data_IF_823601601532
#
_entry.id   IF_823601601532
#
_cell.length_a   1.000
_cell.length_b   1.000
_cell.length_c   1.000
_cell.angle_alpha   90.00
_cell.angle_beta   90.00
_cell.angle_gamma   90.00
#
_symmetry.space_group_name_H-M   'P 1'
#
loop_
_entity.id
_entity.type
_entity.pdbx_description
1 polymer ?
#
# COMPACT_ATOMS: atom_id res chain seq x y z
N UNK A 1 7.01 -16.03 -27.03
CA UNK A 1 7.34 -15.75 -25.88
C UNK A 1 6.48 -15.88 -24.53
N UNK A 2 6.64 -17.37 -23.98
CA UNK A 2 5.90 -17.91 -23.33
C UNK A 2 6.61 -17.12 -21.81
N UNK A 3 5.71 -16.50 -20.70
CA UNK A 3 6.15 -16.09 -19.82
C UNK A 3 5.84 -17.55 -19.15
N UNK A 4 6.83 -17.54 -18.71
CA UNK A 4 7.08 -19.04 -17.30
C UNK A 4 6.90 -18.46 -16.11
N UNK A 5 5.31 -19.22 -15.75
CA UNK A 5 5.14 -18.79 -14.18
C UNK A 5 5.52 -20.08 -13.48
N UNK A 6 6.76 -19.18 -12.81
CA UNK A 6 7.59 -20.76 -11.83
C UNK A 6 6.82 -20.62 -10.33
N UNK A 7 6.54 -21.63 -10.14
CA UNK A 7 6.00 -21.98 -8.55
C UNK A 7 6.30 -21.07 -7.36
N UNK A 8 5.65 -20.67 -7.00
CA UNK A 8 6.22 -19.70 -5.37
C UNK A 8 6.32 -20.73 -4.60
N UNK A 9 7.76 -20.90 -4.17
CA UNK A 9 7.91 -21.84 -3.15
C UNK A 9 7.20 -21.58 -2.07
N UNK A 10 6.65 -22.42 -1.37
CA UNK A 10 5.94 -22.37 -0.36
C UNK A 10 6.84 -22.17 1.04
N UNK A 11 8.18 -22.16 0.76
CA UNK A 11 9.04 -21.83 1.98
C UNK A 11 9.29 -20.04 2.64
N UNK A 12 8.79 -20.43 3.87
CA UNK A 12 8.21 -19.05 3.97
C UNK A 12 8.89 -18.05 3.45
N UNK A 13 8.82 -16.60 3.35
CA UNK A 13 9.39 -14.91 3.21
C UNK A 13 10.04 -15.44 4.82
N UNK A 14 11.64 -15.07 5.06
CA UNK A 14 12.35 -14.94 5.63
C UNK A 14 12.11 -13.30 6.26
N UNK A 15 12.34 -13.21 7.87
CA UNK A 15 12.39 -11.58 7.42
C UNK A 15 13.38 -10.58 7.03
N UNK A 16 14.34 -11.26 6.09
CA UNK A 16 15.26 -10.41 5.34
C UNK A 16 14.50 -10.46 4.07
N UNK A 17 13.75 -11.60 3.52
CA UNK A 17 13.14 -11.67 2.17
C UNK A 17 11.44 -10.21 1.99
N UNK A 18 11.06 -10.59 3.88
CA UNK A 18 10.10 -9.48 3.90
C UNK A 18 10.39 -7.99 4.27
N UNK A 19 11.63 -7.52 4.74
CA UNK A 19 12.33 -6.23 4.72
C UNK A 19 12.63 -5.97 3.01
N UNK A 20 13.55 -6.78 2.05
CA UNK A 20 13.44 -6.89 1.17
C UNK A 20 12.16 -6.15 0.14
N UNK A 21 11.38 -6.82 0.35
CA UNK A 21 10.31 -6.75 -0.77
C UNK A 21 9.88 -5.34 -0.02
N UNK A 22 9.37 -5.01 1.47
CA UNK A 22 9.17 -3.59 1.66
C UNK A 22 9.61 -2.69 1.45
N UNK A 23 11.27 -2.82 1.17
CA UNK A 23 12.23 -1.80 0.89
C UNK A 23 12.01 -1.54 -0.89
N UNK A 24 12.03 -2.56 -1.53
CA UNK A 24 11.81 -2.53 -3.14
C UNK A 24 10.08 -1.84 -3.51
N UNK A 25 9.48 -2.39 -2.81
CA UNK A 25 8.13 -2.11 -3.11
C UNK A 25 7.84 -0.45 -2.90
N UNK A 26 7.55 -0.01 -4.23
CA UNK A 26 7.13 1.46 -4.56
C UNK A 26 6.00 1.47 -4.42
N UNK A 27 5.63 1.58 -3.23
CA UNK A 27 3.50 2.22 -3.03
C UNK A 27 3.43 2.15 -4.03
N UNK A 28 3.01 2.09 -5.35
CA UNK A 28 1.89 2.47 -5.58
C UNK A 28 0.09 2.55 -4.86
N UNK A 29 0.03 2.11 -3.56
CA UNK A 29 -0.87 2.45 -2.71
C UNK A 29 -1.51 3.62 -2.32
N UNK A 30 -1.06 4.89 -2.32
CA UNK A 30 -1.48 5.51 -1.91
C UNK A 30 -2.41 6.29 -2.83
N UNK A 31 -2.50 5.59 -4.14
CA UNK A 31 -3.31 6.22 -4.94
C UNK A 31 -4.93 5.15 -4.35
N UNK A 32 -4.32 4.59 -4.52
CA UNK A 32 -5.80 3.10 -4.19
C UNK A 32 -6.40 3.15 -2.95
N UNK A 33 -5.27 3.83 -1.60
CA UNK A 33 -5.88 4.55 -0.43
C UNK A 33 -6.78 5.35 -0.40
N UNK A 34 -6.41 6.56 -0.93
CA UNK A 34 -6.85 8.07 -1.07
C UNK A 34 -8.07 7.78 -1.97
N UNK A 35 -8.23 7.01 -3.05
CA UNK A 35 -9.62 6.59 -3.88
C UNK A 35 -10.71 6.08 -3.08
N UNK A 36 -10.05 5.04 -2.40
CA UNK A 36 -10.93 3.95 -1.28
C UNK A 36 -11.45 5.14 -0.29
N UNK A 37 -10.61 6.13 0.93
CA UNK A 37 -11.11 7.01 1.61
C UNK A 37 -11.95 8.20 1.03
N UNK A 38 -11.78 8.10 -0.29
CA UNK A 38 -12.77 9.37 -1.23
C UNK A 38 -14.27 8.87 -1.71
N UNK A 39 -13.96 7.79 -1.62
CA UNK A 39 -15.30 6.94 -1.92
C UNK A 39 -15.88 6.39 -0.98
N UNK A 40 -15.64 6.31 0.18
CA UNK A 40 -16.52 5.73 1.26
C UNK A 40 -16.81 7.21 1.77
N UNK A 41 -16.61 8.26 1.39
CA UNK A 41 -17.21 9.69 1.94
C UNK A 41 -16.46 10.43 2.43
N UNK A 42 -14.81 10.08 3.16
CA UNK A 42 -14.08 11.11 3.80
C UNK A 42 -13.44 12.22 3.00
N UNK A 43 -13.21 13.16 3.30
CA UNK A 43 -12.34 14.39 2.83
C UNK A 43 -10.99 14.21 3.65
N UNK A 44 -9.88 14.31 2.91
CA UNK A 44 -8.72 13.92 3.40
C UNK A 44 -8.37 15.57 3.59
N UNK A 45 -7.98 15.79 4.95
CA UNK A 45 -7.81 17.31 5.35
C UNK A 45 -6.44 17.55 5.39
N UNK A 46 -5.21 16.39 5.51
CA UNK A 46 -3.87 16.34 5.26
C UNK A 46 -3.30 14.14 5.40
N UNK A 47 -2.39 14.31 4.98
CA UNK A 47 -1.58 13.37 4.65
C UNK A 47 -0.13 13.85 5.25
N UNK A 48 0.37 12.53 5.49
CA UNK A 48 1.95 12.75 6.38
C UNK A 48 2.50 11.68 5.98
N UNK A 49 3.31 11.07 5.01
CA UNK A 49 3.96 9.96 4.25
C UNK A 49 5.23 9.76 5.41
N UNK A 50 5.25 9.19 6.59
CA UNK A 50 5.98 8.81 7.30
C UNK A 50 7.42 7.84 6.99
N UNK A 51 6.82 6.83 5.89
CA UNK A 51 7.82 6.17 4.95
C UNK A 51 7.31 6.14 3.28
N UNK A 52 7.95 5.61 2.67
CA UNK A 52 7.54 5.13 0.96
C UNK A 52 6.14 3.99 0.97
N UNK A 53 6.21 3.57 2.63
CA UNK A 53 5.56 2.57 2.41
C UNK A 53 4.09 2.74 3.29
N UNK A 54 4.48 3.63 4.24
CA UNK A 54 3.60 4.12 5.29
C UNK A 54 3.25 5.96 5.08
N UNK A 55 1.84 6.31 5.73
CA UNK A 55 1.20 7.02 5.48
C UNK A 55 0.11 7.50 6.46
N UNK A 56 0.08 8.87 7.24
CA UNK A 56 -1.06 8.90 8.11
C UNK A 56 -1.80 9.79 7.80
N UNK A 57 -2.76 9.51 7.44
CA UNK A 57 -4.10 10.17 7.18
C UNK A 57 -5.21 10.85 7.98
N UNK A 58 -5.29 12.21 8.27
CA UNK A 58 -6.53 12.95 9.03
C UNK A 58 -7.72 13.37 7.99
N UNK A 59 -8.49 12.63 8.47
CA UNK A 59 -10.15 12.65 7.67
C UNK A 59 -11.49 13.36 8.24
N UNK A 60 -11.80 14.03 7.26
CA UNK A 60 -13.16 14.27 7.92
C UNK A 60 -14.38 13.83 7.38
N UNK A 61 -14.91 12.97 7.81
CA UNK A 61 -16.48 12.02 7.12
C UNK A 61 -17.62 13.36 7.24
N UNK A 62 -17.56 13.61 5.50
CA UNK A 62 -18.42 14.40 5.08
C UNK A 62 -19.84 13.45 4.93
N UNK A 63 -20.89 13.84 6.33
CA UNK A 63 -21.94 13.32 6.47
C UNK A 63 -22.88 12.77 5.39
N UNK A 64 -23.03 10.93 4.84
CA UNK A 64 -24.63 10.85 4.75
C UNK A 64 -25.66 11.06 5.53
#
# INVERSE_FOLDING_TARGET
MLLSITPVSTLGLTPSDFEMHVREEHSTFAWIIEGMLTCSGFEIEQVNYVTPEMAEYICTKTGV
#
